data_IF_866680917459
#
_entry.id   IF_866680917459
#
_cell.length_a   1.000
_cell.length_b   1.000
_cell.length_c   1.000
_cell.angle_alpha   90.00
_cell.angle_beta   90.00
_cell.angle_gamma   90.00
#
_symmetry.space_group_name_H-M   'P 1'
#
loop_
_entity.id
_entity.type
_entity.pdbx_description
1 polymer ?
#
# COMPACT_ATOMS: atom_id res chain seq x y z
N UNK A 1 15.02 5.10 22.13
CA UNK A 1 14.09 5.48 22.03
C UNK A 1 13.20 4.51 21.00
N UNK A 2 11.89 4.39 21.37
CA UNK A 2 11.02 3.44 21.16
C UNK A 2 10.32 4.45 19.95
N UNK A 3 10.12 5.69 20.47
CA UNK A 3 8.74 6.38 19.38
C UNK A 3 9.08 6.66 17.94
N UNK A 4 10.08 5.74 17.87
CA UNK A 4 10.50 5.83 16.05
C UNK A 4 10.01 4.58 15.19
N UNK A 5 9.80 3.37 16.09
CA UNK A 5 9.62 2.21 15.38
C UNK A 5 8.01 2.33 15.56
N UNK A 6 7.87 3.24 16.62
CA UNK A 6 6.13 2.73 16.42
C UNK A 6 5.24 3.56 15.11
N UNK A 7 6.01 4.86 15.23
CA UNK A 7 5.78 5.76 13.47
C UNK A 7 5.99 4.72 12.76
N UNK A 8 7.11 3.93 12.22
CA UNK A 8 7.54 3.12 10.97
C UNK A 8 6.55 2.36 11.04
N UNK A 9 6.01 1.68 12.37
CA UNK A 9 5.71 0.59 11.95
C UNK A 9 3.48 0.90 11.31
N UNK A 10 3.35 2.20 11.96
CA UNK A 10 1.35 3.01 11.77
C UNK A 10 1.64 3.58 10.40
N UNK A 11 2.64 3.57 9.68
CA UNK A 11 3.33 4.32 8.41
C UNK A 11 2.84 2.81 7.31
N UNK A 12 4.11 1.99 8.20
CA UNK A 12 3.79 0.40 7.11
C UNK A 12 2.53 -0.03 7.02
N UNK A 13 1.84 -0.24 7.94
CA UNK A 13 0.45 -0.62 8.16
C UNK A 13 -0.64 0.23 7.38
N UNK A 14 -0.93 1.49 7.61
CA UNK A 14 -1.51 2.37 6.35
C UNK A 14 -1.12 2.33 5.19
N UNK A 15 0.19 1.76 4.42
CA UNK A 15 0.74 1.57 3.45
C UNK A 15 0.13 0.63 3.21
N UNK A 16 -0.09 -0.68 3.85
CA UNK A 16 -0.56 -2.02 3.47
C UNK A 16 -2.31 -2.18 3.37
N UNK A 17 -2.63 -1.25 4.21
CA UNK A 17 -4.39 -0.70 4.40
C UNK A 17 -4.63 -0.49 2.90
N UNK A 18 -4.22 0.97 2.90
CA UNK A 18 -4.70 1.40 1.48
C UNK A 18 -4.43 0.29 0.08
N UNK A 19 -3.17 -0.33 0.40
CA UNK A 19 -3.10 -0.85 -0.35
C UNK A 19 -4.05 -2.33 -1.27
N UNK A 20 -4.34 -2.92 0.29
CA UNK A 20 -5.49 -3.87 0.60
C UNK A 20 -6.82 -2.85 0.15
N UNK A 21 -7.34 -2.17 0.48
CA UNK A 21 -8.60 -1.26 0.34
C UNK A 21 -8.85 -1.19 -1.43
N UNK A 22 -7.51 -0.68 -1.90
CA UNK A 22 -7.46 -0.38 -3.94
C UNK A 22 -7.56 -1.87 -4.39
N UNK A 23 -6.92 -3.13 -3.74
CA UNK A 23 -7.25 -4.59 -4.74
C UNK A 23 -8.27 -5.09 -4.26
N UNK A 24 -8.64 -4.90 -3.12
CA UNK A 24 -10.13 -5.62 -2.90
C UNK A 24 -11.20 -4.70 -3.32
N UNK A 25 -11.37 -3.68 -4.06
CA UNK A 25 -12.33 -2.99 -4.71
C UNK A 25 -12.31 -4.00 -6.27
N UNK A 26 -13.88 -4.13 -6.09
CA UNK A 26 -14.80 -4.72 -7.11
C UNK A 26 -15.51 -3.88 -7.60
N UNK A 27 -15.82 -4.31 -8.75
CA UNK A 27 -17.24 -3.08 -9.65
C UNK A 27 -17.80 -4.44 -10.64
N UNK A 28 -19.11 -4.17 -10.12
CA UNK A 28 -19.99 -5.75 -10.47
C UNK A 28 -19.14 -7.04 -10.83
N UNK A 29 -18.83 -7.31 -9.69
CA UNK A 29 -18.08 -8.65 -9.06
C UNK A 29 -16.67 -9.13 -9.77
N UNK A 30 -15.99 -8.19 -10.49
CA UNK A 30 -14.95 -7.87 -10.71
C UNK A 30 -13.98 -7.28 -9.92
N UNK A 31 -12.73 -7.89 -10.15
CA UNK A 31 -11.35 -6.71 -9.47
C UNK A 31 -11.31 -5.38 -10.51
N UNK A 32 -11.55 -4.06 -9.72
CA UNK A 32 -11.58 -3.18 -10.64
C UNK A 32 -10.48 -2.68 -10.78
N UNK A 33 -9.49 -2.62 -10.14
CA UNK A 33 -7.68 -2.34 -9.91
C UNK A 33 -7.18 -3.67 -10.26
N UNK A 34 -6.18 -3.40 -11.12
CA UNK A 34 -4.86 -4.36 -11.19
C UNK A 34 -4.00 -3.58 -10.08
N UNK A 35 -3.25 -5.07 -9.90
CA UNK A 35 -2.60 -5.29 -8.60
C UNK A 35 -1.11 -3.98 -9.02
N UNK A 36 -1.04 -4.15 -10.42
CA UNK A 36 0.02 -2.80 -10.91
C UNK A 36 -0.23 -1.64 -10.64
N UNK A 37 -1.49 -1.72 -10.84
CA UNK A 37 -2.42 -0.11 -10.68
C UNK A 37 -2.13 0.43 -9.17
N UNK A 38 -2.92 -0.58 -8.47
CA UNK A 38 -3.05 -0.63 -6.96
C UNK A 38 -1.70 -0.12 -6.50
N UNK A 39 -0.52 -1.12 -6.75
CA UNK A 39 1.06 -0.54 -6.76
C UNK A 39 1.88 1.03 -6.88
N UNK A 40 1.21 1.52 -7.95
CA UNK A 40 1.28 2.78 -8.44
C UNK A 40 0.62 3.96 -7.86
N UNK A 41 -0.60 3.53 -7.49
CA UNK A 41 -1.65 4.57 -6.96
C UNK A 41 -1.19 4.59 -5.45
N UNK A 42 -0.33 3.50 -4.89
CA UNK A 42 0.30 3.44 -3.61
C UNK A 42 1.17 3.92 -3.49
N UNK A 43 2.09 4.04 -4.12
CA UNK A 43 3.48 5.07 -4.32
C UNK A 43 3.47 6.74 -4.47
N UNK A 44 2.52 7.03 -5.29
CA UNK A 44 1.89 7.86 -5.19
C UNK A 44 1.41 8.61 -4.14
N UNK A 45 0.33 7.61 -3.72
CA UNK A 45 -0.06 8.66 -2.55
C UNK A 45 0.92 8.80 -0.68
N UNK A 46 1.73 8.00 -1.11
CA UNK A 46 2.91 8.00 0.50
C UNK A 46 4.57 8.78 -0.24
N UNK A 47 4.07 9.12 -1.42
CA UNK A 47 5.30 9.34 -1.95
C UNK A 47 6.42 8.66 -1.84
N UNK A 48 6.41 7.75 -1.85
CA UNK A 48 7.06 6.49 -2.18
C UNK A 48 7.41 6.01 -3.61
N UNK A 49 8.88 5.33 -3.76
CA UNK A 49 9.10 4.76 -4.83
C UNK A 49 8.48 3.43 -4.83
N UNK A 50 7.62 2.51 -6.49
CA UNK A 50 7.19 1.74 -6.67
C UNK A 50 7.90 0.65 -5.41
N UNK A 51 9.12 0.30 -5.95
CA UNK A 51 10.24 -0.57 -5.36
C UNK A 51 9.89 -0.23 -3.83
N UNK A 52 9.97 0.85 -2.70
CA UNK A 52 9.29 0.40 -1.88
C UNK A 52 8.34 0.18 -1.10
N UNK A 53 7.40 0.46 -2.12
CA UNK A 53 6.02 -0.48 -1.73
C UNK A 53 5.74 -1.39 -1.70
N UNK A 54 6.65 -2.38 -3.26
CA UNK A 54 6.91 -3.42 -3.09
C UNK A 54 7.62 -4.10 -2.06
N UNK A 55 8.32 -3.93 -1.69
CA UNK A 55 8.87 -4.21 -0.29
C UNK A 55 7.83 -4.04 0.88
N UNK A 56 6.93 -3.12 0.97
CA UNK A 56 6.57 -2.94 2.21
C UNK A 56 5.08 -3.84 1.97
N UNK A 57 4.95 -4.39 0.90
CA UNK A 57 4.05 -5.42 0.59
C UNK A 57 4.23 -6.85 0.69
N UNK A 58 5.62 -6.65 -0.28
CA UNK A 58 5.82 -8.36 -0.62
C UNK A 58 7.13 -8.57 0.61
N UNK A 59 7.79 -7.81 1.12
CA UNK A 59 8.91 -8.01 2.30
C UNK A 59 8.40 -8.25 3.55
#
# INVERSE_FOLDING_TARGET
MPRNEELQQEKRQSILNFFRELDAAEEFGVKKYTTSYCMAKTARRFFLSSRSIERYIYG
#
